data_IF_506816209970
#
_entry.id   IF_506816209970
#
_cell.length_a   1.000
_cell.length_b   1.000
_cell.length_c   1.000
_cell.angle_alpha   90.00
_cell.angle_beta   90.00
_cell.angle_gamma   90.00
#
_symmetry.space_group_name_H-M   'P 1'
#
loop_
_entity.id
_entity.type
_entity.pdbx_description
1 polymer ?
#
# COMPACT_ATOMS: atom_id res chain seq x y z
N UNK A 1 -9.69 26.77 2.24
CA UNK A 1 -9.79 24.77 2.49
C UNK A 1 -8.53 24.58 1.89
N UNK A 2 -7.40 23.82 2.60
CA UNK A 2 -6.24 23.02 1.91
C UNK A 2 -6.33 22.11 1.27
N UNK A 3 -5.48 21.96 0.04
CA UNK A 3 -5.65 21.25 -1.52
C UNK A 3 -4.57 19.92 -0.67
N UNK A 4 -5.22 18.71 -0.25
CA UNK A 4 -4.50 17.52 -0.28
C UNK A 4 -4.24 16.66 -1.29
N UNK A 5 -2.97 16.84 -1.95
CA UNK A 5 -3.06 15.09 -3.20
C UNK A 5 -2.37 13.90 -2.43
N UNK A 6 -2.90 13.01 -2.86
CA UNK A 6 -2.71 11.75 -2.80
C UNK A 6 -1.81 11.32 -4.00
N UNK A 7 -0.50 10.46 -3.92
CA UNK A 7 -0.13 9.71 -5.08
C UNK A 7 0.34 8.29 -4.85
N UNK A 8 -0.17 7.79 -5.34
CA UNK A 8 0.37 6.29 -5.49
C UNK A 8 -0.19 5.61 -6.84
N UNK A 9 0.79 4.00 -6.69
CA UNK A 9 0.87 3.34 -8.19
C UNK A 9 0.43 2.04 -8.36
N UNK A 10 0.34 1.18 -6.66
CA UNK A 10 0.30 0.26 -7.03
C UNK A 10 -0.72 -0.57 -6.11
N UNK A 11 -1.32 -1.56 -5.81
CA UNK A 11 -2.69 -2.08 -4.93
C UNK A 11 -1.39 -1.96 -3.32
N UNK A 12 -0.86 -2.61 -2.85
CA UNK A 12 -0.13 -2.26 -1.55
C UNK A 12 -0.49 -0.58 -1.57
N UNK A 13 0.13 0.26 -2.02
CA UNK A 13 -0.14 1.63 -1.69
C UNK A 13 -1.74 2.49 -1.26
N UNK A 14 -2.51 1.68 -2.33
CA UNK A 14 -4.16 2.17 -2.61
C UNK A 14 -4.49 1.25 -1.02
N UNK A 15 -4.10 0.03 -0.88
CA UNK A 15 -4.80 -0.66 0.58
C UNK A 15 -4.25 0.55 1.58
N UNK A 16 -3.50 1.11 1.35
CA UNK A 16 -3.04 1.84 2.95
C UNK A 16 -3.32 3.53 2.50
N UNK A 17 -3.55 3.95 1.48
CA UNK A 17 -3.56 5.21 0.84
C UNK A 17 -5.67 5.46 1.00
N UNK A 18 -6.24 4.15 0.76
CA UNK A 18 -7.67 4.39 1.05
C UNK A 18 -8.60 4.90 2.44
N UNK A 19 -8.05 4.09 3.71
CA UNK A 19 -8.31 4.93 4.87
C UNK A 19 -7.98 6.40 5.07
N UNK A 20 -6.92 7.26 4.49
CA UNK A 20 -6.67 7.88 4.47
C UNK A 20 -7.47 9.33 3.76
N UNK A 21 -7.50 8.54 2.50
CA UNK A 21 -8.74 9.49 1.57
C UNK A 21 -9.50 9.53 2.26
N UNK A 22 -10.35 8.50 2.78
CA UNK A 22 -11.79 8.26 2.73
C UNK A 22 -11.69 9.47 4.63
N UNK A 23 -10.73 9.23 5.31
CA UNK A 23 -10.43 10.49 6.32
C UNK A 23 -11.01 11.89 5.86
N UNK A 24 -9.89 12.08 4.50
CA UNK A 24 -9.67 13.38 4.12
C UNK A 24 -11.34 13.82 3.56
N UNK A 25 -11.68 12.99 2.81
CA UNK A 25 -13.39 13.39 2.45
C UNK A 25 -13.90 13.28 3.58
N UNK A 26 -13.93 13.04 4.71
CA UNK A 26 -15.06 13.23 5.51
C UNK A 26 -14.69 14.64 6.00
N UNK A 27 -13.95 15.28 6.18
CA UNK A 27 -13.39 16.54 6.44
C UNK A 27 -13.48 17.84 5.38
N UNK A 28 -14.66 17.81 4.31
CA UNK A 28 -14.53 18.31 3.49
C UNK A 28 -14.46 19.80 3.30
N UNK A 29 -14.75 20.22 4.93
CA UNK A 29 -15.02 21.68 5.29
C UNK A 29 -13.97 22.01 5.39
N UNK A 30 -12.75 21.48 5.50
CA UNK A 30 -10.96 21.59 6.06
C UNK A 30 -10.55 21.53 4.85
N UNK A 31 -10.51 20.32 3.80
CA UNK A 31 -9.55 19.91 2.99
C UNK A 31 -10.88 19.71 1.71
N UNK A 32 -9.74 19.84 0.58
CA UNK A 32 -9.85 19.22 -0.62
C UNK A 32 -9.21 18.42 -0.98
N UNK A 33 -9.70 17.14 -1.18
CA UNK A 33 -8.96 15.95 -1.90
C UNK A 33 -8.61 15.56 -3.30
N UNK A 34 -7.61 15.40 -3.29
CA UNK A 34 -6.86 14.91 -4.90
C UNK A 34 -6.73 13.78 -4.75
N UNK A 35 -7.06 12.68 -5.73
CA UNK A 35 -6.41 11.26 -5.60
C UNK A 35 -5.75 11.54 -7.26
N UNK A 36 -4.53 11.35 -7.18
CA UNK A 36 -4.03 10.60 -8.38
C UNK A 36 -2.55 9.62 -8.28
N UNK A 37 -3.27 8.66 -9.55
CA UNK A 37 -3.13 7.59 -9.53
C UNK A 37 -2.41 7.09 -10.72
N UNK A 38 -1.24 6.58 -10.26
CA UNK A 38 -0.18 6.37 -11.81
C UNK A 38 -0.59 5.41 -12.62
N UNK A 39 -0.92 4.15 -12.15
CA UNK A 39 -1.30 2.90 -12.86
C UNK A 39 0.19 2.17 -13.00
N UNK A 40 0.59 2.03 -12.04
CA UNK A 40 1.56 1.27 -12.20
C UNK A 40 1.35 -0.42 -12.30
N UNK A 41 0.88 -0.56 -11.49
CA UNK A 41 -0.01 -1.71 -11.66
C UNK A 41 -1.14 -1.62 -12.11
N UNK A 42 -1.97 -1.66 -12.79
CA UNK A 42 -3.46 -1.36 -13.46
C UNK A 42 -4.51 -2.01 -12.95
N UNK A 43 -4.31 -3.38 -13.03
CA UNK A 43 -5.74 -4.18 -12.93
C UNK A 43 -6.02 -4.48 -11.24
N UNK A 44 -4.82 -4.70 -10.39
CA UNK A 44 -4.85 -5.19 -8.98
C UNK A 44 -5.27 -3.79 -8.34
N UNK A 45 -4.65 -2.43 -9.19
CA UNK A 45 -5.08 -1.19 -8.34
C UNK A 45 -6.57 -0.80 -8.57
N UNK A 46 -7.30 -1.28 -9.66
CA UNK A 46 -8.75 -0.39 -9.84
C UNK A 46 -9.37 -1.81 -9.19
N UNK A 47 -8.81 -2.63 -9.10
CA UNK A 47 -9.86 -3.77 -7.69
C UNK A 47 -9.77 -3.42 -6.32
N UNK A 48 -8.94 -2.09 -6.20
CA UNK A 48 -9.12 -1.75 -4.68
C UNK A 48 -9.99 -0.44 -4.36
N UNK A 49 -9.65 -0.02 -5.94
CA UNK A 49 -10.46 1.21 -5.81
C UNK A 49 -12.06 1.37 -6.08
N UNK A 50 -12.26 0.00 -6.47
CA UNK A 50 -13.26 -0.15 -6.66
C UNK A 50 -14.03 -0.89 -5.39
N UNK A 51 -13.44 -1.50 -4.28
CA UNK A 51 -13.33 -1.81 -3.36
C UNK A 51 -14.00 -0.83 -1.91
N UNK A 52 -12.95 0.40 -2.17
CA UNK A 52 -13.05 1.90 -1.61
C UNK A 52 -13.98 2.74 -1.80
N UNK A 53 -14.70 2.65 -3.31
CA UNK A 53 -15.50 3.69 -4.01
C UNK A 53 -14.48 4.76 -4.13
N UNK A 54 -13.52 4.47 -4.80
CA UNK A 54 -12.77 5.78 -4.69
C UNK A 54 -12.39 6.04 -6.34
N UNK A 55 -13.06 7.07 -6.62
CA UNK A 55 -12.09 7.71 -8.17
C UNK A 55 -11.51 8.53 -8.03
N UNK A 56 -10.59 8.10 -9.02
CA UNK A 56 -9.25 9.20 -9.41
C UNK A 56 -9.37 10.59 -9.65
N UNK A 57 -9.10 11.33 -9.48
CA UNK A 57 -9.39 13.04 -10.26
C UNK A 57 -8.23 13.10 -11.38
N UNK A 58 -7.12 12.39 -11.01
CA UNK A 58 -5.89 12.12 -12.16
C UNK A 58 -5.43 10.52 -12.38
N UNK A 59 -5.49 10.60 -13.66
CA UNK A 59 -4.67 8.84 -13.53
C UNK A 59 -3.57 9.13 -14.75
N UNK A 60 -2.51 9.38 -14.68
CA UNK A 60 -1.10 8.88 -15.39
C UNK A 60 -1.14 7.87 -16.37
N UNK A 61 -1.71 6.73 -15.90
CA UNK A 61 -1.71 5.46 -16.87
C UNK A 61 -0.36 5.26 -17.01
N UNK A 62 0.53 4.97 -16.66
CA UNK A 62 2.20 4.81 -16.78
C UNK A 62 2.29 3.09 -17.40
N UNK A 63 1.33 2.33 -16.88
CA UNK A 63 1.80 0.95 -17.51
C UNK A 63 1.70 1.02 -18.73
N UNK A 64 3.30 0.20 -19.21
CA UNK A 64 3.48 -0.27 -20.03
C UNK A 64 4.28 -1.74 -20.33
N UNK A 65 3.93 -2.65 -21.07
CA UNK A 65 4.53 -4.21 -20.92
C UNK A 65 6.15 -3.78 -21.56
N UNK A 66 6.74 -4.49 -20.53
CA UNK A 66 8.44 -4.56 -20.86
C UNK A 66 8.93 -2.97 -19.96
N UNK A 67 8.09 -2.20 -19.17
CA UNK A 67 8.66 -1.37 -18.78
C UNK A 67 9.72 -1.51 -17.49
N UNK A 68 10.70 -0.74 -17.42
CA UNK A 68 11.72 -1.07 -16.42
C UNK A 68 11.82 0.14 -15.07
N UNK A 69 12.69 0.36 -14.53
CA UNK A 69 12.77 1.05 -13.25
C UNK A 69 12.69 2.76 -13.87
N UNK A 70 13.58 3.01 -15.18
CA UNK A 70 13.96 3.99 -15.40
C UNK A 70 12.74 4.71 -16.27
N UNK A 71 11.87 3.56 -16.95
CA UNK A 71 10.78 4.32 -17.58
C UNK A 71 9.87 4.81 -16.53
N UNK A 72 9.39 3.61 -15.47
CA UNK A 72 8.21 4.38 -14.38
C UNK A 72 8.72 5.77 -13.91
N UNK A 73 10.01 5.74 -13.55
CA UNK A 73 10.58 7.27 -12.53
C UNK A 73 10.30 8.21 -13.83
N UNK A 74 11.02 8.16 -15.06
CA UNK A 74 10.59 9.15 -16.23
C UNK A 74 9.65 9.52 -16.37
N UNK A 75 8.45 8.42 -16.47
CA UNK A 75 6.77 8.65 -17.18
C UNK A 75 5.87 9.38 -15.64
N UNK A 76 6.36 9.04 -14.70
CA UNK A 76 5.79 9.64 -13.02
C UNK A 76 6.16 10.96 -13.22
N UNK A 77 7.43 11.32 -13.26
CA UNK A 77 8.07 12.69 -12.87
C UNK A 77 7.39 13.48 -13.80
N UNK A 78 7.70 13.26 -15.68
CA UNK A 78 7.05 14.10 -16.53
C UNK A 78 5.64 14.26 -16.61
N UNK A 79 4.72 13.26 -15.91
CA UNK A 79 3.20 12.95 -15.74
C UNK A 79 2.77 14.02 -14.68
N UNK A 80 3.28 13.83 -13.23
CA UNK A 80 2.90 14.34 -12.41
C UNK A 80 3.71 16.02 -12.69
N UNK A 81 4.45 16.24 -12.87
CA UNK A 81 5.09 18.03 -13.46
C UNK A 81 3.66 18.46 -13.97
N UNK A 82 2.75 17.90 -15.03
CA UNK A 82 1.63 18.42 -15.23
C UNK A 82 0.24 18.52 -14.73
N UNK A 83 0.08 17.60 -13.86
CA UNK A 83 -0.89 17.32 -13.02
C UNK A 83 -0.62 18.47 -11.53
N UNK A 84 0.64 18.75 -11.13
CA UNK A 84 0.81 19.46 -10.30
C UNK A 84 1.04 20.83 -11.07
N UNK A 85 1.09 21.28 -11.62
CA UNK A 85 0.73 22.17 -12.21
C UNK A 85 -0.58 22.96 -12.72
N UNK A 86 -1.86 22.26 -12.47
CA UNK A 86 -2.84 22.16 -13.22
C UNK A 86 -3.56 21.87 -11.56
N UNK A 87 -3.79 21.31 -10.78
CA UNK A 87 -4.38 20.88 -9.27
C UNK A 87 -3.66 21.60 -8.35
N UNK A 88 -2.62 22.41 -8.13
CA UNK A 88 -2.10 22.93 -7.52
C UNK A 88 -1.87 23.09 -5.92
N UNK A 89 -1.67 21.44 -5.61
CA UNK A 89 -2.25 21.24 -4.58
C UNK A 89 -1.10 22.21 -3.36
N UNK A 90 -1.52 21.75 -2.06
CA UNK A 90 -0.92 22.40 -1.16
C UNK A 90 0.07 21.55 -0.30
N UNK A 91 0.32 20.43 -0.45
CA UNK A 91 0.30 19.11 0.28
C UNK A 91 0.60 18.17 -1.03
N UNK A 92 1.39 17.13 -0.97
CA UNK A 92 1.53 15.73 -1.72
C UNK A 92 2.10 15.04 -0.37
N UNK A 93 0.79 13.52 -0.67
CA UNK A 93 1.19 12.66 -0.09
C UNK A 93 1.29 11.57 -0.66
N UNK A 94 2.82 10.83 -0.30
CA UNK A 94 3.41 9.93 -0.71
C UNK A 94 3.49 8.66 -0.17
N UNK A 95 3.65 7.40 -0.45
CA UNK A 95 3.39 6.51 0.55
C UNK A 95 4.46 5.05 0.44
N UNK A 96 5.30 4.84 1.13
CA UNK A 96 6.28 3.92 1.44
C UNK A 96 6.95 4.10 0.61
N UNK A 97 7.63 2.65 -0.25
CA UNK A 97 8.50 3.04 -0.57
C UNK A 97 9.14 2.49 -2.24
N UNK A 98 7.85 2.73 -2.87
CA UNK A 98 7.79 2.53 -4.09
C UNK A 98 8.78 3.49 -5.26
N UNK A 99 9.07 3.32 -6.50
CA UNK A 99 9.48 4.09 -7.67
C UNK A 99 8.16 5.33 -7.82
N UNK A 100 6.94 5.05 -7.84
CA UNK A 100 5.93 6.05 -7.84
C UNK A 100 6.01 7.02 -6.83
N UNK A 101 6.13 6.79 -5.40
CA UNK A 101 6.34 7.30 -4.48
C UNK A 101 7.81 8.12 -4.24
N UNK A 102 9.25 7.83 -4.71
CA UNK A 102 10.09 8.76 -4.82
C UNK A 102 9.70 9.36 -6.09
N UNK A 103 9.76 9.41 -7.14
CA UNK A 103 9.27 9.88 -8.75
C UNK A 103 8.06 11.25 -8.08
N UNK A 104 7.19 10.83 -7.55
CA UNK A 104 6.21 11.92 -7.31
C UNK A 104 6.84 12.85 -6.12
N UNK A 105 7.17 12.45 -4.74
CA UNK A 105 7.75 13.35 -4.40
C UNK A 105 9.06 14.36 -5.04
N UNK A 106 9.44 13.87 -5.98
CA UNK A 106 10.50 14.51 -6.33
C UNK A 106 9.66 15.53 -7.29
N UNK A 107 9.22 15.05 -8.32
CA UNK A 107 8.11 15.98 -8.99
C UNK A 107 7.51 17.33 -8.14
N UNK A 108 7.13 16.57 -6.73
CA UNK A 108 6.63 17.85 -5.86
C UNK A 108 8.21 18.48 -5.36
N UNK A 109 8.48 18.41 -5.04
CA UNK A 109 9.95 19.52 -4.71
C UNK A 109 10.37 20.02 -6.00
N UNK A 110 10.21 19.65 -6.51
CA UNK A 110 10.56 20.42 -8.11
C UNK A 110 9.64 21.74 -8.52
N UNK A 111 8.42 21.61 -7.80
CA UNK A 111 7.27 22.39 -7.88
C UNK A 111 7.48 23.24 -6.78
N UNK A 112 8.08 22.79 -5.96
CA UNK A 112 8.60 23.52 -4.36
C UNK A 112 7.13 23.37 -3.57
N UNK A 113 6.51 22.20 -3.70
CA UNK A 113 5.37 21.83 -2.90
C UNK A 113 5.48 20.44 -1.77
N UNK A 114 5.27 20.82 -1.00
CA UNK A 114 5.88 20.15 0.38
C UNK A 114 5.03 18.74 0.22
N UNK A 115 5.74 17.47 1.18
CA UNK A 115 5.96 16.27 0.96
C UNK A 115 5.37 15.83 2.21
N UNK A 116 4.74 15.03 2.34
CA UNK A 116 4.53 14.30 3.53
C UNK A 116 4.31 13.17 3.24
N UNK A 117 5.34 12.14 3.88
CA UNK A 117 5.87 10.53 3.64
C UNK A 117 5.16 9.78 4.99
N UNK A 118 4.11 8.86 4.06
CA UNK A 118 3.11 7.89 4.67
C UNK A 118 4.10 6.77 5.15
N UNK A 119 3.95 6.35 5.92
CA UNK A 119 4.89 4.68 6.31
C UNK A 119 6.08 5.07 5.98
N UNK A 120 6.77 6.20 6.55
CA UNK A 120 8.12 6.97 6.85
C UNK A 120 8.81 5.65 7.84
N UNK A 121 10.40 6.02 7.42
CA UNK A 121 11.56 5.68 8.26
C UNK A 121 11.47 3.99 8.87
N UNK A 122 10.73 2.67 8.00
CA UNK A 122 11.05 1.61 7.46
C UNK A 122 12.79 2.04 7.33
N UNK A 123 13.28 0.91 7.70
CA UNK A 123 14.95 0.94 7.45
C UNK A 123 15.87 -0.63 7.30
N UNK A 124 16.67 -1.40 6.37
CA UNK A 124 16.76 -2.24 6.36
C UNK A 124 18.81 -2.07 6.66
N UNK A 125 18.91 -0.74 6.52
CA UNK A 125 20.04 -0.26 6.29
C UNK A 125 21.09 -0.88 4.99
N UNK A 126 20.24 -1.73 4.10
CA UNK A 126 21.10 -2.46 3.30
C UNK A 126 20.68 -1.79 1.86
N UNK A 127 21.27 -0.46 1.17
CA UNK A 127 20.49 -0.20 0.03
C UNK A 127 20.23 -1.08 -1.13
N UNK A 128 20.71 -2.10 -1.25
CA UNK A 128 20.05 -3.45 -2.09
C UNK A 128 19.21 -4.94 -1.38
N UNK A 129 18.81 -4.13 -0.46
CA UNK A 129 17.44 -4.99 -0.15
C UNK A 129 17.41 -4.52 1.62
N UNK A 130 15.58 -4.49 0.63
CA UNK A 130 15.05 -4.97 -1.13
C UNK A 130 15.48 -4.10 -1.41
N UNK A 131 15.90 -4.04 -2.84
CA UNK A 131 15.80 -3.36 -3.92
C UNK A 131 14.98 -3.53 -4.85
N UNK A 132 14.33 -2.07 -5.48
CA UNK A 132 15.30 -0.95 -5.14
C UNK A 132 14.63 0.15 -4.17
N UNK A 133 13.91 -0.83 -2.86
CA UNK A 133 13.12 0.07 -2.11
C UNK A 133 13.36 0.81 -0.73
N UNK A 134 14.29 0.27 -0.57
CA UNK A 134 15.88 0.90 0.49
C UNK A 134 15.96 2.40 -0.06
N UNK A 135 16.66 2.49 -1.03
CA UNK A 135 17.18 3.04 -1.58
C UNK A 135 15.57 4.34 -1.87
N UNK A 136 14.81 3.83 -2.21
CA UNK A 136 13.34 5.05 -2.72
C UNK A 136 13.32 5.62 -1.08
N UNK A 137 12.91 4.85 -0.26
CA UNK A 137 13.01 5.38 1.24
C UNK A 137 13.63 6.23 1.73
N UNK A 138 15.04 5.95 1.31
CA UNK A 138 15.56 6.95 2.17
C UNK A 138 15.74 8.01 1.01
N UNK A 139 15.55 8.24 -0.02
CA UNK A 139 15.34 9.17 -1.29
C UNK A 139 14.06 10.01 -0.72
N UNK A 140 12.93 9.65 -0.53
CA UNK A 140 11.75 9.59 -0.32
C UNK A 140 11.65 10.69 1.03
N UNK A 141 12.26 10.27 2.38
CA UNK A 141 12.50 10.83 3.35
C UNK A 141 13.83 11.97 3.42
N UNK A 142 14.53 11.97 2.38
CA UNK A 142 14.96 13.28 2.47
C UNK A 142 14.20 14.59 1.59
N UNK A 143 13.22 14.16 1.00
CA UNK A 143 12.42 15.25 0.19
C UNK A 143 11.30 15.38 1.36
N UNK A 144 11.04 14.83 1.92
CA UNK A 144 9.96 14.95 2.54
C UNK A 144 9.88 16.16 3.89
N UNK A 145 9.05 16.57 4.02
CA UNK A 145 8.62 17.65 5.04
C UNK A 145 8.00 16.96 6.20
N UNK A 146 7.14 16.34 5.68
CA UNK A 146 6.12 15.58 7.29
C UNK A 146 6.26 14.08 6.88
N UNK A 147 6.90 13.29 8.28
CA UNK A 147 7.02 11.78 8.12
C UNK A 147 5.87 11.57 9.18
N UNK A 148 5.44 10.59 8.85
CA UNK A 148 4.44 9.81 9.50
C UNK A 148 4.31 8.29 9.35
N UNK A 149 5.73 8.34 10.45
CA UNK A 149 6.26 7.17 11.07
C UNK A 149 5.30 5.79 11.78
N UNK A 150 4.96 4.59 11.28
CA UNK A 150 4.28 3.61 11.75
C UNK A 150 4.81 3.20 12.94
N UNK A 151 5.51 3.01 13.40
CA UNK A 151 6.64 2.70 14.79
C UNK A 151 7.40 3.68 15.74
N UNK A 152 7.33 3.83 16.87
CA UNK A 152 8.69 4.09 17.70
C UNK A 152 10.03 3.81 16.94
N UNK A 153 10.10 3.10 16.34
CA UNK A 153 11.48 2.34 15.68
C UNK A 153 11.74 3.05 14.55
N UNK A 154 10.67 3.35 13.87
CA UNK A 154 10.72 4.05 12.28
C UNK A 154 10.88 5.68 12.49
N UNK A 155 10.60 6.13 13.81
CA UNK A 155 10.48 7.53 14.04
C UNK A 155 12.29 7.75 14.69
N UNK A 156 12.67 6.68 15.60
CA UNK A 156 13.77 6.62 15.37
C UNK A 156 15.00 6.42 14.57
N UNK A 157 14.78 5.47 13.42
CA UNK A 157 15.81 5.79 12.34
C UNK A 157 15.45 7.06 11.66
N UNK A 158 14.57 7.67 11.53
CA UNK A 158 14.10 8.97 11.08
C UNK A 158 14.73 10.00 11.53
N UNK A 159 15.46 10.03 12.85
CA UNK A 159 15.92 11.14 14.33
C UNK A 159 17.56 11.14 13.64
N UNK A 160 18.05 9.60 13.67
CA UNK A 160 19.35 9.10 13.32
C UNK A 160 19.84 10.06 11.89
N UNK A 161 18.69 10.21 11.04
CA UNK A 161 18.71 10.46 10.06
C UNK A 161 18.94 12.04 10.23
N UNK A 162 18.90 12.70 10.70
CA UNK A 162 18.77 13.99 11.05
C UNK A 162 17.70 14.67 10.64
N UNK A 163 16.41 14.19 10.94
CA UNK A 163 15.16 14.47 10.27
C UNK A 163 14.93 15.55 12.06
N UNK A 164 14.11 16.45 11.48
CA UNK A 164 13.82 17.77 13.03
C UNK A 164 12.52 16.70 13.24
N UNK A 165 12.64 16.12 15.02
CA UNK A 165 11.51 15.50 15.63
C UNK A 165 10.21 16.18 15.46
N UNK A 166 10.21 17.46 15.88
CA UNK A 166 8.60 18.01 15.27
C UNK A 166 8.06 17.40 13.91
N UNK A 167 8.95 17.14 13.21
CA UNK A 167 8.27 16.98 11.64
C UNK A 167 7.67 15.17 11.67
N UNK A 168 8.42 14.69 12.58
CA UNK A 168 7.90 13.01 12.49
C UNK A 168 6.84 12.94 13.47
N UNK A 169 5.78 12.18 13.26
CA UNK A 169 4.71 11.97 14.02
C UNK A 169 4.59 10.46 13.39
N UNK A 170 4.30 9.58 14.75
CA UNK A 170 3.65 8.46 15.01
C UNK A 170 2.13 8.12 15.12
N UNK A 171 2.11 7.45 13.63
CA UNK A 171 0.74 7.16 13.29
C UNK A 171 0.14 5.56 13.10
N UNK A 172 0.85 4.85 13.65
CA UNK A 172 0.68 3.54 13.09
C UNK A 172 0.67 3.03 11.54
N UNK A 173 0.26 1.90 11.14
CA UNK A 173 -0.28 1.64 10.11
C UNK A 173 -1.49 1.58 9.42
N UNK A 174 -1.57 2.63 8.35
CA UNK A 174 -3.29 2.37 7.90
C UNK A 174 -3.30 1.41 7.30
N UNK A 175 -2.58 0.05 7.07
CA UNK A 175 -2.93 -1.22 6.93
C UNK A 175 -4.16 -1.86 7.44
N UNK A 176 -4.13 -1.45 8.80
CA UNK A 176 -4.95 -2.02 10.03
C UNK A 176 -6.38 -1.15 10.10
N UNK A 177 -6.22 0.02 9.50
CA UNK A 177 -7.64 0.20 9.56
C UNK A 177 -8.30 -0.19 7.98
N UNK A 178 -7.88 -0.36 6.54
CA UNK A 178 -7.96 -0.84 5.86
C UNK A 178 -9.01 -2.28 6.10
N UNK A 179 -7.96 -3.18 7.47
CA UNK A 179 -8.47 -4.49 7.21
C UNK A 179 -9.62 -4.34 8.31
N UNK A 180 -9.62 -3.64 9.42
CA UNK A 180 -11.22 -3.50 10.09
C UNK A 180 -12.16 -2.75 9.22
N UNK A 181 -12.09 -1.69 8.15
CA UNK A 181 -13.41 -0.94 7.31
C UNK A 181 -13.67 -2.09 6.39
N UNK A 182 -12.76 -3.36 6.18
CA UNK A 182 -13.30 -4.15 4.86
C UNK A 182 -13.83 -5.38 5.91
N UNK A 183 -12.97 -5.93 7.04
CA UNK A 183 -14.15 -6.64 8.00
C UNK A 183 -15.41 -6.06 8.39
N UNK A 184 -15.77 -5.26 8.75
CA UNK A 184 -17.36 -4.03 8.99
C UNK A 184 -17.67 -4.29 7.46
N UNK A 185 -16.93 -3.87 6.28
CA UNK A 185 -18.26 -3.90 5.40
C UNK A 185 -18.68 -5.40 5.12
N UNK A 186 -17.98 -6.35 5.18
CA UNK A 186 -18.29 -7.73 4.91
C UNK A 186 -19.42 -8.15 5.94
N UNK A 187 -19.11 -7.49 7.36
CA UNK A 187 -20.51 -7.87 8.15
C UNK A 187 -21.72 -7.26 7.90
N UNK A 188 -21.84 -5.96 7.54
CA UNK A 188 -22.50 -5.30 7.56
C UNK A 188 -23.76 -5.25 6.26
N UNK A 189 -22.84 -6.04 5.21
CA UNK A 189 -23.18 -6.36 3.94
C UNK A 189 -23.72 -7.87 3.75
N UNK A 190 -24.87 -8.30 3.83
CA UNK A 190 -25.04 -9.78 3.83
C UNK A 190 -25.32 -10.44 2.42
N UNK A 191 -25.44 -9.38 1.42
CA UNK A 191 -25.44 -9.52 0.09
C UNK A 191 -23.37 -9.72 -0.49
N UNK A 192 -22.59 -9.13 -0.01
CA UNK A 192 -21.62 -9.26 -0.32
C UNK A 192 -20.18 -10.59 0.38
N UNK A 193 -20.75 -11.02 1.67
CA UNK A 193 -20.87 -12.10 2.84
C UNK A 193 -21.12 -13.49 2.08
N UNK A 194 -22.34 -13.11 1.46
CA UNK A 194 -22.90 -14.12 0.67
C UNK A 194 -21.90 -14.64 -1.04
N UNK A 195 -21.60 -13.69 -1.88
CA UNK A 195 -20.82 -13.42 -3.03
C UNK A 195 -19.78 -14.08 -2.83
N UNK A 196 -19.02 -13.38 -1.54
CA UNK A 196 -17.73 -13.71 -0.94
C UNK A 196 -17.68 -15.45 -0.73
N UNK A 197 -18.95 -15.85 0.25
CA UNK A 197 -18.88 -17.05 0.08
C UNK A 197 -19.26 -18.53 -1.13
N UNK A 198 -19.83 -17.81 -1.87
CA UNK A 198 -19.86 -18.49 -3.40
C UNK A 198 -18.28 -18.59 -3.67
N UNK A 199 -18.03 -17.45 -4.17
CA UNK A 199 -16.47 -17.45 -4.73
C UNK A 199 -15.31 -18.57 -4.26
N UNK A 200 -15.51 -18.49 -2.42
CA UNK A 200 -14.50 -19.46 -1.94
C UNK A 200 -15.02 -20.92 -1.72
N UNK A 201 -16.51 -21.50 -2.38
CA UNK A 201 -16.87 -22.69 -2.34
C UNK A 201 -16.38 -22.82 -3.91
N UNK A 202 -16.59 -22.49 -4.87
CA UNK A 202 -16.00 -22.68 -5.98
C UNK A 202 -15.14 -22.97 -6.22
N UNK A 203 -13.78 -22.02 -5.60
CA UNK A 203 -12.71 -22.31 -5.16
C UNK A 203 -12.20 -23.90 -5.03
N UNK A 204 -13.10 -24.57 -4.10
CA UNK A 204 -13.46 -25.28 -3.47
C UNK A 204 -13.07 -25.54 -2.05
N UNK A 205 -13.06 -24.39 -1.12
CA UNK A 205 -13.31 -24.26 0.09
C UNK A 205 -14.41 -24.42 0.61
N UNK A 206 -14.15 -25.03 1.56
CA UNK A 206 -15.41 -25.60 2.63
C UNK A 206 -16.04 -24.73 3.60
N UNK A 207 -16.64 -23.75 3.40
CA UNK A 207 -17.26 -22.33 3.77
C UNK A 207 -17.73 -22.80 5.33
N UNK A 208 -18.13 -23.63 5.91
CA UNK A 208 -18.56 -24.28 6.90
C UNK A 208 -17.75 -24.11 8.20
N UNK A 209 -16.28 -24.76 7.59
CA UNK A 209 -15.65 -24.56 8.76
C UNK A 209 -15.31 -22.81 9.21
N UNK A 210 -15.54 -21.89 8.80
CA UNK A 210 -15.97 -20.55 9.59
C UNK A 210 -16.86 -20.37 10.32
N UNK A 211 -18.04 -21.59 10.67
CA UNK A 211 -18.81 -21.67 11.26
C UNK A 211 -18.48 -21.32 12.99
N UNK A 212 -18.79 -20.73 13.89
CA UNK A 212 -18.47 -20.73 15.46
C UNK A 212 -18.50 -21.93 15.62
N UNK A 213 -18.87 -22.59 15.88
CA UNK A 213 -19.02 -24.52 16.55
C UNK A 213 -17.91 -25.01 15.34
N UNK A 214 -17.56 -24.92 14.42
CA UNK A 214 -15.76 -25.57 13.84
C UNK A 214 -14.86 -25.56 15.15
N UNK A 215 -14.91 -26.93 14.96
CA UNK A 215 -13.48 -27.42 15.73
C UNK A 215 -12.07 -27.07 14.88
N UNK A 216 -12.45 -27.01 13.91
CA UNK A 216 -11.23 -26.84 12.34
C UNK A 216 -10.43 -25.52 12.70
N UNK A 217 -9.21 -25.49 12.87
CA UNK A 217 -8.49 -24.39 12.84
C UNK A 217 -7.60 -23.49 11.49
N UNK A 218 -7.63 -22.66 10.80
CA UNK A 218 -7.41 -22.57 9.96
C UNK A 218 -6.22 -21.39 9.96
N UNK A 219 -4.89 -21.71 8.89
CA UNK A 219 -3.22 -21.41 8.91
C UNK A 219 -3.62 -20.53 7.40
N UNK A 220 -3.73 -19.33 7.29
CA UNK A 220 -3.56 -18.41 6.36
C UNK A 220 -1.83 -18.38 6.18
N UNK A 221 -1.56 -18.93 4.62
CA UNK A 221 -0.04 -18.71 4.52
C UNK A 221 -0.04 -17.62 2.72
N UNK A 222 0.80 -16.60 3.30
CA UNK A 222 1.10 -15.68 1.99
C UNK A 222 2.71 -15.98 2.23
N UNK A 223 2.98 -16.01 0.25
CA UNK A 223 4.17 -15.99 0.37
C UNK A 223 4.65 -15.25 -1.34
N UNK A 224 5.05 -14.55 -1.73
CA UNK A 224 5.48 -13.91 -2.90
C UNK A 224 6.56 -13.30 -3.22
N UNK A 225 7.87 -13.39 -2.01
CA UNK A 225 8.93 -12.78 -2.69
C UNK A 225 10.04 -13.48 -2.84
N UNK A 226 10.46 -12.60 -4.08
CA UNK A 226 11.29 -13.42 -5.11
C UNK A 226 12.70 -13.97 -4.51
N UNK A 227 13.29 -13.11 -3.97
CA UNK A 227 13.96 -13.73 -2.83
C UNK A 227 13.71 -15.77 -2.26
N UNK A 228 12.91 -16.38 -2.32
CA UNK A 228 12.40 -17.39 -2.28
C UNK A 228 12.43 -18.57 -3.15
N UNK A 229 12.57 -17.52 -4.82
CA UNK A 229 12.18 -18.18 -5.87
C UNK A 229 13.84 -19.75 -6.44
N UNK A 230 12.45 -21.07 -7.13
CA UNK A 230 13.99 -21.76 -6.50
C UNK A 230 13.78 -22.87 -5.53
N UNK A 231 14.81 -23.26 -5.13
CA UNK A 231 15.02 -24.70 -4.34
C UNK A 231 14.07 -23.47 -2.55
N UNK A 232 14.67 -22.51 -2.45
CA UNK A 232 13.45 -22.00 -1.29
C UNK A 232 12.14 -22.26 -1.52
N UNK A 233 11.64 -22.19 -2.34
CA UNK A 233 10.28 -22.35 -2.86
C UNK A 233 9.60 -23.57 -2.72
N UNK A 234 10.67 -25.07 -3.21
CA UNK A 234 10.20 -26.23 -3.07
C UNK A 234 10.11 -26.40 -1.55
N UNK A 235 11.23 -25.97 -0.67
CA UNK A 235 11.22 -26.63 0.67
C UNK A 235 9.68 -25.94 1.57
N UNK A 236 9.40 -24.85 0.79
CA UNK A 236 8.35 -24.12 1.62
C UNK A 236 7.53 -24.95 1.34
N UNK A 237 6.72 -25.48 -0.08
CA UNK A 237 5.75 -26.42 -0.55
C UNK A 237 5.88 -27.54 0.40
N UNK A 238 7.47 -28.07 0.75
CA UNK A 238 7.89 -29.62 1.14
C UNK A 238 7.01 -29.19 2.48
N UNK A 239 7.40 -28.43 3.39
CA UNK A 239 7.09 -27.84 4.73
C UNK A 239 5.45 -27.91 5.02
N UNK A 240 4.76 -27.06 3.82
CA UNK A 240 3.20 -27.10 4.19
C UNK A 240 3.06 -28.27 3.76
N UNK A 241 3.38 -29.22 2.88
CA UNK A 241 2.39 -30.97 2.55
C UNK A 241 3.05 -31.61 3.71
N UNK A 242 4.33 -31.29 4.69
CA UNK A 242 4.56 -32.19 6.06
C UNK A 242 3.31 -31.72 6.82
N UNK A 243 3.36 -30.41 7.26
CA UNK A 243 2.23 -30.52 8.16
C UNK A 243 0.91 -30.20 8.23
N UNK A 244 0.47 -30.07 7.03
CA UNK A 244 -0.90 -30.72 5.79
C UNK A 244 -1.19 -32.18 6.32
N UNK A 245 -0.41 -32.81 6.03
CA UNK A 245 -0.20 -34.39 6.45
C UNK A 245 -0.01 -34.60 7.83
N UNK A 246 0.17 -34.09 9.07
CA UNK A 246 0.64 -34.11 10.05
C UNK A 246 -0.60 -33.83 10.84
N UNK A 247 -1.39 -32.53 10.42
CA UNK A 247 -2.17 -31.53 10.80
C UNK A 247 -3.67 -32.00 10.78
N UNK A 248 -4.13 -32.87 10.35
CA UNK A 248 -5.23 -33.06 9.48
C UNK A 248 -6.99 -32.24 9.94
N UNK A 249 -6.28 -31.98 11.16
CA UNK A 249 -7.71 -30.99 11.76
C UNK A 249 -7.80 -29.21 11.28
N UNK A 250 -6.48 -29.17 11.09
CA UNK A 250 -6.31 -27.84 10.52
C UNK A 250 -6.11 -27.70 8.70
N UNK A 251 -6.80 -26.66 8.53
CA UNK A 251 -6.80 -26.20 7.14
C UNK A 251 -5.96 -25.16 6.54
N UNK A 252 -4.65 -25.49 5.79
CA UNK A 252 -3.63 -24.95 5.40
C UNK A 252 -4.39 -24.17 4.08
N UNK A 253 -4.42 -22.82 3.87
CA UNK A 253 -5.01 -22.08 2.73
C UNK A 253 -3.68 -20.86 2.03
N UNK A 254 -3.72 -21.36 0.84
CA UNK A 254 -2.28 -20.99 0.61
C UNK A 254 -2.74 -19.85 -0.95
#
# INVERSE_FOLDING_TARGET
MKKIMLVFGTRPEAIKMAPLIKAFQQKKNKFETIVCVTGQHREMLDQVLRLFNIRPDYDLNIMRQGQDLYDVTARVLTGMRDVLQEAKPDIVLVHGDTTTSTAAALAAFYGQIPVGHVEAGLRTHNIYSPWPEEMNRQITGRIATWHFAPTALSRNNLLQEGVDADNIHITGNTVIDTLYHVVSTIRENPTLRQQLNIQLRSAGYKTAYFAEQSRRKMVLITGHRRENFGDGFIQICQAIKTLAERYTEVDFVY
#
